data_IF_744891294113
#
_entry.id   IF_744891294113
#
_cell.length_a   1.000
_cell.length_b   1.000
_cell.length_c   1.000
_cell.angle_alpha   90.00
_cell.angle_beta   90.00
_cell.angle_gamma   90.00
#
_symmetry.space_group_name_H-M   'P 1'
#
loop_
_entity.id
_entity.type
_entity.pdbx_description
1 polymer ?
#
# COMPACT_ATOMS: atom_id res chain seq x y z
N UNK A 1 -8.75 -10.37 8.66
CA UNK A 1 -8.41 -10.10 7.50
C UNK A 1 -8.60 -11.25 6.56
N UNK A 2 -9.31 -11.10 5.64
CA UNK A 2 -9.18 -12.70 4.19
C UNK A 2 -8.06 -12.61 4.13
N UNK A 3 -6.94 -14.18 3.61
CA UNK A 3 -6.07 -14.38 3.07
C UNK A 3 -5.89 -14.29 2.05
N UNK A 4 -6.28 -12.97 1.39
CA UNK A 4 -5.71 -13.12 -0.71
C UNK A 4 -4.81 -13.49 -1.24
N UNK A 5 -4.53 -13.86 -2.20
CA UNK A 5 -3.49 -14.45 -2.45
C UNK A 5 -2.26 -12.83 -3.03
N UNK A 6 -3.05 -12.07 -3.62
CA UNK A 6 -2.57 -10.79 -3.99
C UNK A 6 -1.60 -10.05 -3.14
N UNK A 7 -2.33 -9.95 -1.77
CA UNK A 7 -1.48 -9.70 -0.57
C UNK A 7 -0.59 -10.62 -0.22
N UNK A 8 -0.47 -11.68 -0.36
CA UNK A 8 0.94 -12.40 0.25
C UNK A 8 1.82 -12.73 -1.56
N UNK A 9 1.35 -12.96 -2.09
CA UNK A 9 2.52 -12.48 -3.27
C UNK A 9 2.88 -10.83 -3.50
N UNK A 10 2.51 -10.03 -3.01
CA UNK A 10 2.64 -8.49 -2.73
C UNK A 10 4.29 -8.54 -1.80
N UNK A 11 3.76 -9.12 -0.55
CA UNK A 11 4.64 -9.09 0.81
C UNK A 11 5.77 -10.04 0.11
N UNK A 12 5.86 -11.06 -0.92
CA UNK A 12 6.91 -11.56 -1.42
C UNK A 12 7.55 -10.49 -2.08
N UNK A 13 7.13 -10.16 -3.13
CA UNK A 13 7.64 -9.19 -3.67
C UNK A 13 8.62 -7.79 -3.10
N UNK A 14 8.08 -7.78 -2.03
CA UNK A 14 8.42 -6.50 -1.92
C UNK A 14 9.77 -6.87 -0.76
N UNK A 15 9.43 -7.87 -0.44
CA UNK A 15 10.76 -8.72 0.97
C UNK A 15 11.74 -9.33 -0.51
N UNK A 16 11.59 -9.72 -1.74
CA UNK A 16 12.64 -10.00 -2.69
C UNK A 16 12.91 -8.95 -3.14
N UNK A 17 12.41 -7.66 -3.25
CA UNK A 17 12.82 -6.56 -3.24
C UNK A 17 14.13 -5.52 -1.97
N UNK A 18 13.99 -6.35 -1.36
CA UNK A 18 15.15 -5.87 -0.25
C UNK A 18 14.20 -4.99 0.82
N UNK A 19 13.12 -5.25 0.81
CA UNK A 19 12.00 -4.13 1.94
C UNK A 19 11.79 -5.42 2.98
N UNK A 20 11.64 -4.18 4.32
CA UNK A 20 11.45 -5.15 5.03
C UNK A 20 10.06 -4.89 5.48
N UNK A 21 9.42 -6.33 5.42
CA UNK A 21 7.85 -6.03 5.59
C UNK A 21 7.39 -6.61 7.22
N UNK A 22 6.11 -6.08 7.62
CA UNK A 22 6.32 -6.46 9.06
C UNK A 22 4.57 -6.70 8.79
N UNK A 23 4.00 -7.72 9.15
CA UNK A 23 2.18 -7.75 9.51
C UNK A 23 2.22 -7.66 10.58
N UNK A 24 1.71 -6.47 11.11
CA UNK A 24 0.83 -6.20 12.11
C UNK A 24 -0.44 -5.51 12.32
N UNK A 25 -1.40 -5.51 13.41
CA UNK A 25 -2.13 -4.53 13.85
C UNK A 25 -1.92 -2.88 13.35
N UNK A 26 -2.63 -1.77 12.43
CA UNK A 26 -2.20 -0.60 12.19
C UNK A 26 -3.51 0.09 13.07
N UNK A 27 -3.12 0.74 14.44
CA UNK A 27 -4.57 1.12 14.91
C UNK A 27 -4.23 2.61 14.18
N UNK A 28 -5.82 2.78 13.88
CA UNK A 28 -6.25 4.32 13.20
C UNK A 28 -5.73 5.90 13.34
N UNK A 29 -5.97 5.31 15.11
CA UNK A 29 -4.89 7.34 15.26
C UNK A 29 -3.49 7.09 15.40
N UNK A 30 -3.01 6.01 15.42
CA UNK A 30 -1.27 6.18 14.92
C UNK A 30 -1.25 6.27 13.47
N UNK A 31 -1.94 5.68 12.54
CA UNK A 31 -1.83 5.96 11.00
C UNK A 31 -2.14 7.26 10.78
N UNK A 32 -2.84 7.57 11.35
CA UNK A 32 -3.45 9.12 11.15
C UNK A 32 -2.23 10.43 11.51
N UNK A 33 -1.44 9.92 12.65
CA UNK A 33 -0.19 10.46 13.06
C UNK A 33 0.52 10.38 12.25
N UNK A 34 0.74 9.21 11.52
CA UNK A 34 1.95 8.90 10.53
C UNK A 34 2.10 9.54 9.47
N UNK A 35 0.47 9.65 9.23
CA UNK A 35 0.64 10.23 7.59
C UNK A 35 0.82 11.62 7.94
N UNK A 36 -0.08 12.59 9.12
CA UNK A 36 1.04 13.84 9.37
C UNK A 36 2.10 14.62 9.51
N UNK A 37 2.67 13.46 10.06
CA UNK A 37 4.19 13.61 10.35
C UNK A 37 4.89 13.52 8.91
N UNK A 38 4.74 12.24 8.26
CA UNK A 38 5.17 12.17 6.94
C UNK A 38 6.15 10.95 6.99
N UNK A 39 5.82 10.06 7.97
CA UNK A 39 6.48 9.09 8.40
C UNK A 39 5.74 8.03 7.15
N UNK A 40 4.68 8.00 7.25
CA UNK A 40 3.72 7.32 5.87
C UNK A 40 3.79 7.91 4.81
N UNK A 41 4.76 7.54 3.93
CA UNK A 41 4.94 7.86 2.15
C UNK A 41 3.98 7.67 1.61
N UNK A 42 3.23 6.13 1.42
CA UNK A 42 2.07 5.69 0.67
C UNK A 42 1.63 4.99 1.26
N UNK A 43 0.17 4.73 0.85
CA UNK A 43 -0.77 3.61 1.22
C UNK A 43 -1.29 3.18 -0.15
N UNK A 44 -1.50 2.04 0.03
CA UNK A 44 -2.68 1.11 -1.03
C UNK A 44 -3.61 -0.04 -0.44
N UNK A 45 -4.65 -0.12 -1.39
CA UNK A 45 -5.51 -1.54 -1.08
C UNK A 45 -4.91 -1.89 -2.08
N UNK A 46 -4.81 -4.14 -2.03
CA UNK A 46 -4.56 -4.56 -2.57
C UNK A 46 -5.84 -5.86 -2.84
N UNK A 47 -6.28 -6.68 -4.16
CA UNK A 47 -7.15 -7.46 -4.46
C UNK A 47 -6.99 -7.86 -5.64
N UNK A 48 -7.57 -9.51 -6.01
CA UNK A 48 -7.63 -9.72 -7.46
C UNK A 48 -8.21 -8.89 -8.27
N UNK A 49 -9.16 -8.18 -8.21
CA UNK A 49 -10.11 -6.90 -9.20
C UNK A 49 -8.99 -5.78 -9.28
N UNK A 50 -8.30 -5.53 -8.62
CA UNK A 50 -7.43 -4.32 -9.00
C UNK A 50 -5.71 -4.23 -8.60
N UNK A 51 -5.77 -5.58 -8.67
CA UNK A 51 -4.11 -5.98 -8.09
C UNK A 51 -3.71 -4.62 -6.78
N UNK A 52 -3.31 -3.65 -6.82
CA UNK A 52 -3.25 -2.57 -6.43
C UNK A 52 -3.67 -1.11 -6.75
N UNK A 53 -4.70 -0.64 -5.65
CA UNK A 53 -4.73 0.90 -5.76
C UNK A 53 -4.26 1.52 -5.02
N UNK A 54 -3.90 2.85 -5.25
CA UNK A 54 -3.09 3.90 -4.30
C UNK A 54 -4.56 4.68 -3.74
N UNK A 55 -4.17 4.94 -2.05
CA UNK A 55 -4.80 5.58 -1.64
C UNK A 55 -4.18 7.04 -1.15
N UNK A 56 -4.63 7.85 -2.37
CA UNK A 56 -4.16 9.06 -1.70
C UNK A 56 -4.68 10.31 -0.35
N UNK A 57 -5.70 9.76 -0.25
CA UNK A 57 -6.51 10.49 1.08
C UNK A 57 -7.37 9.51 2.08
N UNK A 58 -7.50 9.77 3.19
CA UNK A 58 -8.27 9.72 4.35
C UNK A 58 -9.10 11.10 4.85
N UNK A 59 -10.50 10.36 4.65
CA UNK A 59 -11.30 11.54 5.35
C UNK A 59 -13.11 10.86 5.92
N UNK A 60 -13.05 11.59 6.92
CA UNK A 60 -14.02 11.18 7.84
C UNK A 60 -15.29 13.01 7.83
N UNK A 61 -15.71 12.60 9.19
CA UNK A 61 -16.36 13.74 9.42
C UNK A 61 -15.62 14.84 10.35
N UNK A 62 -14.35 13.77 10.80
CA UNK A 62 -13.68 14.27 12.08
C UNK A 62 -11.54 14.64 11.45
N UNK A 63 -11.62 13.92 10.23
CA UNK A 63 -10.53 14.27 9.63
C UNK A 63 -10.37 14.17 8.30
N UNK A 64 -9.39 14.95 7.43
CA UNK A 64 -9.21 15.01 6.21
C UNK A 64 -7.89 15.01 6.17
N UNK A 65 -7.33 14.01 5.77
CA UNK A 65 -5.73 13.74 5.61
C UNK A 65 -5.24 13.43 4.30
N UNK A 66 -4.69 14.02 3.12
CA UNK A 66 -3.59 13.40 2.16
C UNK A 66 -2.38 12.68 2.64
N UNK A 67 -2.30 11.59 1.84
CA UNK A 67 -1.30 10.73 1.97
C UNK A 67 -0.21 11.36 0.97
N UNK A 68 1.11 11.62 1.47
CA UNK A 68 1.96 12.65 0.67
C UNK A 68 1.81 13.29 0.28
N UNK A 69 2.18 13.53 -0.94
CA UNK A 69 1.19 14.31 -2.40
C UNK A 69 0.01 13.86 -2.74
N UNK A 70 -0.64 13.12 -2.67
CA UNK A 70 -2.14 11.85 -2.83
C UNK A 70 -1.95 11.19 -4.08
N UNK A 71 -0.43 11.46 -4.85
CA UNK A 71 -0.36 10.67 -5.87
C UNK A 71 -0.41 9.14 -5.83
N UNK A 72 0.23 8.37 -6.55
CA UNK A 72 0.73 7.11 -6.36
C UNK A 72 2.02 7.13 -6.21
N UNK A 73 2.90 6.30 -5.14
CA UNK A 73 4.05 6.34 -4.36
C UNK A 73 4.88 5.50 -5.63
N UNK A 74 6.15 5.99 -5.45
CA UNK A 74 7.08 4.96 -6.16
C UNK A 74 7.38 3.78 -6.37
N UNK A 75 7.34 2.97 -4.10
CA UNK A 75 7.05 1.54 -4.57
C UNK A 75 5.50 0.96 -4.48
N UNK A 76 4.48 1.58 -4.89
CA UNK A 76 2.97 1.31 -4.73
C UNK A 76 2.93 1.24 -6.32
N UNK A 77 4.14 1.89 -7.16
CA UNK A 77 3.68 1.61 -9.01
C UNK A 77 4.35 0.48 -8.65
N UNK A 78 5.99 0.54 -8.68
CA UNK A 78 6.97 -0.64 -8.89
C UNK A 78 6.42 -2.07 -8.60
N UNK A 79 5.51 -2.42 -7.45
CA UNK A 79 4.92 -3.12 -7.15
C UNK A 79 3.78 -3.92 -7.52
N UNK A 80 2.92 -3.09 -8.50
CA UNK A 80 2.13 -3.38 -8.98
C UNK A 80 2.54 -3.64 -10.57
N UNK A 81 3.80 -2.81 -11.06
CA UNK A 81 4.13 -3.21 -12.67
C UNK A 81 4.54 -4.58 -12.31
N UNK A 82 5.42 -4.68 -11.37
CA UNK A 82 5.85 -6.09 -10.78
C UNK A 82 5.23 -7.53 -10.99
N UNK A 83 4.20 -7.43 -10.15
CA UNK A 83 3.16 -7.79 -10.48
C UNK A 83 2.35 -8.43 -11.37
N UNK A 84 2.04 -7.28 -11.86
CA UNK A 84 1.43 -7.05 -13.54
C UNK A 84 2.51 -7.74 -14.32
N UNK A 85 3.58 -7.45 -14.65
CA UNK A 85 4.41 -7.84 -15.64
C UNK A 85 4.66 -9.90 -15.88
N UNK A 86 5.11 -10.44 -14.30
CA UNK A 86 4.59 -11.71 -14.14
C UNK A 86 3.20 -12.03 -14.40
N UNK A 87 1.66 -11.28 -14.36
CA UNK A 87 0.87 -12.11 -15.00
C UNK A 87 0.66 -12.64 -16.43
N UNK A 88 1.54 -11.15 -16.87
CA UNK A 88 1.66 -10.96 -18.74
C UNK A 88 2.09 -11.72 -19.19
N UNK A 89 3.22 -12.24 -18.80
CA UNK A 89 4.59 -13.58 -18.95
C UNK A 89 5.70 -12.35 -19.62
N UNK A 90 5.99 -11.14 -19.14
CA UNK A 90 6.97 -10.50 -19.35
C UNK A 90 8.45 -11.13 -19.22
#
# INVERSE_FOLDING_TARGET
ILPGVTRRSLIQLAEEAGHKVVETMIPLQGLLDDIRSGEVTEVFACGTAAIITPIGRFKSDEFDLKVADGGVGELTQALRDELLGIQLGD
#
